data_IF_667124260162
#
_entry.id   IF_667124260162
#
_cell.length_a   1.000
_cell.length_b   1.000
_cell.length_c   1.000
_cell.angle_alpha   90.00
_cell.angle_beta   90.00
_cell.angle_gamma   90.00
#
_symmetry.space_group_name_H-M   'P 1'
#
loop_
_entity.id
_entity.type
_entity.pdbx_description
1 polymer ?
#
# COMPACT_ATOMS: atom_id res chain seq x y z
N UNK A 1 -23.36 38.75 -14.13
CA UNK A 1 -22.05 38.15 -14.37
C UNK A 1 -22.66 37.98 -16.19
N UNK A 2 -21.35 38.50 -17.41
CA UNK A 2 -22.18 38.95 -18.53
C UNK A 2 -21.94 37.32 -19.28
N UNK A 3 -22.92 36.83 -20.10
CA UNK A 3 -22.73 35.74 -20.77
C UNK A 3 -21.25 35.34 -21.95
N UNK A 4 -20.91 36.75 -22.05
CA UNK A 4 -19.52 36.29 -22.77
C UNK A 4 -18.68 35.82 -21.80
N UNK A 5 -18.39 35.89 -20.59
CA UNK A 5 -17.61 35.40 -19.44
C UNK A 5 -17.22 34.36 -19.14
N UNK A 6 -19.20 33.84 -19.23
CA UNK A 6 -19.41 32.06 -18.91
C UNK A 6 -18.55 31.50 -20.43
N UNK A 7 -18.80 32.10 -21.35
CA UNK A 7 -18.46 31.43 -22.80
C UNK A 7 -16.81 31.16 -22.71
N UNK A 8 -15.99 32.47 -22.26
CA UNK A 8 -14.85 32.10 -22.54
C UNK A 8 -14.39 31.34 -20.96
N UNK A 9 -14.57 31.44 -19.95
CA UNK A 9 -14.52 30.09 -18.79
C UNK A 9 -14.93 28.90 -19.57
N UNK A 10 -15.97 28.70 -20.25
CA UNK A 10 -16.05 27.61 -21.16
C UNK A 10 -14.97 26.93 -21.62
N UNK A 11 -14.72 27.81 -22.74
CA UNK A 11 -13.69 27.27 -23.85
C UNK A 11 -12.40 27.25 -22.96
N UNK A 12 -11.81 28.23 -22.29
CA UNK A 12 -10.71 27.67 -21.05
C UNK A 12 -10.91 26.50 -20.52
N UNK A 13 -11.98 25.74 -19.73
CA UNK A 13 -11.92 24.40 -19.01
C UNK A 13 -12.14 23.81 -19.98
N UNK A 14 -12.46 23.40 -21.86
CA UNK A 14 -12.89 22.44 -22.19
C UNK A 14 -11.63 22.19 -23.38
N UNK A 15 -11.07 23.29 -23.38
CA UNK A 15 -9.37 23.13 -23.88
C UNK A 15 -8.30 22.61 -22.41
N UNK A 16 -8.60 22.95 -21.20
CA UNK A 16 -7.81 21.94 -20.16
C UNK A 16 -8.28 20.76 -20.31
N UNK A 17 -9.65 20.16 -20.13
CA UNK A 17 -10.43 19.34 -20.31
C UNK A 17 -9.38 17.82 -21.06
N UNK A 18 -9.38 18.72 -22.59
CA UNK A 18 -8.69 17.81 -23.89
C UNK A 18 -7.63 17.60 -23.69
N UNK A 19 -6.12 19.01 -23.05
CA UNK A 19 -4.97 18.32 -22.41
C UNK A 19 -4.97 17.46 -21.98
N UNK A 20 -5.59 17.44 -20.64
CA UNK A 20 -5.71 16.37 -19.61
C UNK A 20 -5.73 15.42 -20.39
N UNK A 21 -6.77 14.69 -21.06
CA UNK A 21 -7.04 13.56 -21.79
C UNK A 21 -6.37 13.37 -22.60
N UNK A 22 -5.29 14.41 -23.43
CA UNK A 22 -4.09 13.97 -24.26
C UNK A 22 -3.09 13.51 -23.43
N UNK A 23 -2.66 13.80 -21.91
CA UNK A 23 -2.00 13.79 -21.23
C UNK A 23 -2.18 11.90 -20.71
N UNK A 24 -3.08 11.73 -20.18
CA UNK A 24 -4.15 10.32 -19.81
C UNK A 24 -3.68 9.12 -20.73
N UNK A 25 -3.57 9.80 -22.03
CA UNK A 25 -3.87 8.33 -22.93
C UNK A 25 -2.11 8.54 -23.63
N UNK A 26 -1.42 9.70 -23.27
CA UNK A 26 0.02 9.19 -23.31
C UNK A 26 0.58 8.33 -22.45
N UNK A 27 0.51 8.86 -21.11
CA UNK A 27 0.72 8.03 -20.00
C UNK A 27 0.23 6.29 -20.03
N UNK A 28 -1.11 6.49 -20.33
CA UNK A 28 -1.37 4.59 -20.37
C UNK A 28 -1.09 4.29 -21.56
N UNK A 29 -0.39 4.80 -22.85
CA UNK A 29 0.51 4.47 -24.08
C UNK A 29 1.61 3.68 -23.63
N UNK A 30 2.20 4.52 -22.93
CA UNK A 30 3.94 4.35 -22.23
C UNK A 30 3.43 3.21 -21.21
N UNK A 31 2.26 3.10 -20.33
CA UNK A 31 1.94 1.90 -19.40
C UNK A 31 1.97 0.48 -20.78
N UNK A 32 1.07 0.95 -21.25
CA UNK A 32 0.95 -0.94 -22.10
C UNK A 32 2.10 -1.11 -23.04
N UNK A 33 3.14 0.11 -23.27
CA UNK A 33 4.49 -0.45 -23.88
C UNK A 33 5.44 -1.10 -22.85
N UNK A 34 5.16 -0.47 -21.61
CA UNK A 34 6.08 -1.35 -20.36
C UNK A 34 5.58 -2.21 -20.21
N UNK A 35 3.87 -3.07 -20.05
CA UNK A 35 3.57 -4.06 -19.61
C UNK A 35 4.05 -5.19 -21.18
N UNK A 36 3.97 -4.59 -22.15
CA UNK A 36 4.40 -5.62 -23.10
C UNK A 36 5.73 -6.10 -23.40
N UNK A 37 6.83 -4.44 -22.82
CA UNK A 37 7.99 -5.03 -22.50
C UNK A 37 8.59 -6.04 -21.11
N UNK A 38 7.70 -6.04 -20.24
CA UNK A 38 7.59 -6.79 -19.09
C UNK A 38 7.30 -7.86 -19.48
N UNK A 39 6.28 -8.31 -20.14
CA UNK A 39 5.92 -9.53 -20.95
C UNK A 39 6.85 -10.37 -21.76
N UNK A 40 7.66 -9.75 -22.70
CA UNK A 40 8.50 -10.27 -23.45
C UNK A 40 9.65 -11.01 -22.56
N UNK A 41 10.30 -9.87 -21.63
CA UNK A 41 11.37 -10.01 -20.34
C UNK A 41 10.41 -11.27 -19.42
N UNK A 42 9.61 -11.37 -19.15
CA UNK A 42 8.72 -12.23 -18.46
C UNK A 42 8.76 -13.87 -18.92
N UNK A 43 8.45 -14.21 -20.07
CA UNK A 43 9.01 -15.15 -21.06
C UNK A 43 10.12 -16.19 -20.74
N UNK A 44 11.20 -15.51 -20.73
CA UNK A 44 12.54 -16.33 -20.43
C UNK A 44 12.23 -17.05 -18.67
N UNK A 45 11.33 -16.56 -18.02
CA UNK A 45 11.53 -16.89 -16.69
C UNK A 45 9.72 -17.59 -16.38
N UNK A 46 9.03 -18.42 -17.50
CA UNK A 46 8.18 -18.72 -17.38
C UNK A 46 7.89 -20.04 -17.04
N UNK A 47 9.14 -20.61 -16.40
CA UNK A 47 8.86 -21.77 -16.38
C UNK A 47 8.38 -22.33 -14.78
N UNK A 48 8.29 -21.72 -14.07
CA UNK A 48 8.32 -21.49 -12.17
C UNK A 48 7.38 -21.01 -11.59
N UNK A 49 6.21 -20.16 -11.96
CA UNK A 49 5.84 -19.58 -10.90
C UNK A 49 4.34 -19.10 -11.52
N UNK A 50 3.51 -20.49 -11.90
CA UNK A 50 2.28 -20.19 -12.06
C UNK A 50 1.15 -20.91 -11.10
N UNK A 51 0.66 -19.52 -10.58
CA UNK A 51 -0.16 -20.21 -9.53
C UNK A 51 -0.62 -18.76 -8.72
N UNK A 52 -1.28 -18.16 -9.29
CA UNK A 52 -2.70 -17.35 -8.13
C UNK A 52 -2.34 -16.34 -7.38
N UNK A 53 -2.86 -15.32 -7.68
CA UNK A 53 -4.09 -14.83 -8.24
C UNK A 53 -4.52 -13.14 -8.48
N UNK A 54 -4.30 -12.60 -10.17
CA UNK A 54 -4.80 -11.35 -9.89
C UNK A 54 -5.64 -10.29 -8.66
N UNK A 55 -5.28 -9.45 -8.36
CA UNK A 55 -5.79 -8.36 -8.35
C UNK A 55 -5.30 -7.00 -7.77
N UNK A 56 -5.20 -6.03 -8.86
CA UNK A 56 -4.36 -4.41 -8.64
C UNK A 56 -2.56 -4.95 -8.32
N UNK A 57 -2.21 -3.67 -9.36
CA UNK A 57 -1.29 -2.99 -9.23
C UNK A 57 0.55 -3.71 -9.91
N UNK A 58 0.87 -3.65 -10.89
CA UNK A 58 2.15 -3.16 -11.26
C UNK A 58 2.45 -2.56 -10.51
N UNK A 59 3.64 -3.49 -9.26
CA UNK A 59 4.88 -2.31 -9.26
C UNK A 59 5.61 -4.11 -8.33
N UNK A 60 6.56 -4.07 -9.05
CA UNK A 60 7.59 -5.38 -7.91
C UNK A 60 7.86 -4.85 -6.78
N UNK A 61 7.34 -5.17 -5.57
CA UNK A 61 8.22 -4.59 -4.55
C UNK A 61 9.54 -4.64 -4.90
N UNK A 62 10.01 -3.29 -3.97
CA UNK A 62 11.10 -2.67 -3.82
C UNK A 62 12.21 -3.85 -3.37
N UNK A 63 11.05 -4.32 -2.06
CA UNK A 63 12.22 -5.27 -1.02
C UNK A 63 10.81 -6.28 -0.60
N UNK A 64 11.38 -7.37 -0.88
CA UNK A 64 10.64 -8.91 -0.36
C UNK A 64 11.01 -9.34 1.13
N UNK A 65 10.56 -8.99 2.24
CA UNK A 65 10.99 -8.84 3.42
C UNK A 65 10.49 -10.31 4.28
N UNK A 66 10.86 -11.72 4.43
CA UNK A 66 9.83 -12.51 5.17
C UNK A 66 10.24 -12.25 6.51
N UNK A 67 8.86 -11.88 7.73
CA UNK A 67 8.90 -11.81 9.11
C UNK A 67 8.85 -12.90 9.63
N UNK A 68 9.86 -13.96 9.94
CA UNK A 68 10.56 -15.15 10.73
C UNK A 68 10.32 -14.99 12.43
N UNK A 69 9.97 -15.78 12.57
CA UNK A 69 10.02 -16.52 13.95
C UNK A 69 11.65 -16.88 15.01
N UNK A 70 11.55 -16.83 15.93
CA UNK A 70 12.52 -17.84 16.55
C UNK A 70 12.79 -19.02 16.00
N UNK A 71 11.77 -19.38 15.84
CA UNK A 71 12.42 -21.20 15.26
C UNK A 71 12.41 -21.42 14.03
N UNK A 72 12.29 -20.07 12.86
CA UNK A 72 12.82 -19.94 11.67
C UNK A 72 11.45 -19.80 10.33
N UNK A 73 10.54 -20.28 10.98
CA UNK A 73 8.96 -20.32 10.86
C UNK A 73 8.52 -18.40 9.79
N UNK A 74 7.95 -18.65 8.89
CA UNK A 74 7.69 -17.11 8.34
C UNK A 74 6.31 -17.23 8.87
N UNK A 75 6.29 -15.93 9.44
CA UNK A 75 4.70 -15.15 9.74
C UNK A 75 3.89 -14.90 9.09
N UNK A 76 4.84 -14.13 8.15
CA UNK A 76 4.09 -12.83 6.58
C UNK A 76 5.35 -12.52 6.29
N UNK A 77 5.12 -12.08 5.40
CA UNK A 77 5.51 -11.72 3.92
C UNK A 77 5.42 -10.01 3.98
N UNK A 78 6.86 -9.37 4.11
CA UNK A 78 6.02 -7.51 3.98
C UNK A 78 6.88 -7.76 2.43
N UNK A 79 5.99 -6.96 1.67
CA UNK A 79 6.42 -6.45 0.43
C UNK A 79 6.64 -4.73 0.10
N UNK A 80 7.82 -4.72 0.48
CA UNK A 80 7.95 -3.06 0.27
C UNK A 80 7.60 -2.23 -1.14
N UNK A 81 6.60 -1.55 -1.04
CA UNK A 81 6.32 -0.37 -2.20
C UNK A 81 6.87 0.87 -2.04
N UNK A 82 6.93 1.78 -2.50
CA UNK A 82 7.50 3.36 -2.83
C UNK A 82 6.30 4.14 -1.71
N UNK A 83 4.79 3.40 -2.43
CA UNK A 83 4.09 4.26 -1.47
C UNK A 83 3.12 3.92 -0.42
N UNK A 84 3.48 2.51 0.17
CA UNK A 84 2.95 1.62 0.80
C UNK A 84 3.71 0.21 1.29
N UNK A 85 3.12 -0.49 2.37
CA UNK A 85 3.92 -1.62 2.68
C UNK A 85 2.77 -2.41 2.88
N UNK A 86 2.67 -3.52 1.89
CA UNK A 86 2.18 -4.37 2.10
C UNK A 86 2.48 -5.88 2.73
N UNK A 87 1.03 -6.06 3.91
CA UNK A 87 2.24 -7.50 4.96
C UNK A 87 1.04 -8.42 4.49
N UNK A 88 1.21 -9.52 3.98
CA UNK A 88 0.78 -10.80 3.78
C UNK A 88 1.10 -11.73 4.83
N UNK A 89 0.16 -12.25 5.68
CA UNK A 89 0.13 -13.24 6.67
C UNK A 89 -0.05 -14.49 6.14
N UNK A 90 0.64 -15.54 6.69
CA UNK A 90 0.85 -16.93 6.12
C UNK A 90 -0.31 -17.65 7.00
N UNK A 91 -0.51 -17.54 7.81
CA UNK A 91 -1.76 -18.00 8.16
C UNK A 91 -2.61 -16.95 8.81
N UNK A 92 -3.63 -16.64 8.32
CA UNK A 92 -4.81 -15.79 9.04
C UNK A 92 -4.79 -15.62 10.48
N UNK A 93 -4.61 -14.18 10.88
CA UNK A 93 -4.60 -13.65 12.26
C UNK A 93 -5.79 -13.32 12.76
N UNK A 94 -6.46 -13.49 13.63
CA UNK A 94 -8.10 -13.62 14.58
C UNK A 94 -7.57 -11.75 14.78
N UNK A 95 -8.64 -11.05 14.09
CA UNK A 95 -8.75 -9.83 14.23
C UNK A 95 -9.19 -9.41 16.22
N UNK A 96 -9.93 -10.13 16.51
CA UNK A 96 -10.22 -9.74 17.75
C UNK A 96 -8.49 -10.44 19.15
N UNK A 97 -7.55 -10.04 18.44
CA UNK A 97 -6.11 -10.67 19.08
C UNK A 97 -5.86 -10.02 19.38
N UNK A 98 -4.27 -9.83 19.95
CA UNK A 98 -3.06 -8.98 20.48
C UNK A 98 -2.59 -8.17 19.10
N UNK A 99 -2.83 -8.98 17.64
CA UNK A 99 -2.66 -8.22 16.77
C UNK A 99 -3.52 -6.93 16.64
N UNK A 100 -4.97 -6.54 16.48
CA UNK A 100 -5.31 -5.68 17.08
C UNK A 100 -5.34 -4.29 18.16
N UNK A 101 -5.35 -5.15 19.26
CA UNK A 101 -4.95 -4.58 20.71
C UNK A 101 -3.98 -3.43 20.71
N UNK A 102 -2.64 -4.27 19.94
CA UNK A 102 -1.06 -4.21 20.47
C UNK A 102 -0.76 -2.91 18.62
N UNK A 103 -1.06 -3.65 17.62
CA UNK A 103 -0.35 -3.40 16.19
C UNK A 103 -1.39 -2.10 15.61
N UNK A 104 -2.55 -2.38 15.61
CA UNK A 104 -3.41 -1.52 15.08
C UNK A 104 -3.85 -0.64 15.88
N UNK A 105 -4.52 -0.71 16.86
CA UNK A 105 -5.30 0.57 18.43
C UNK A 105 -3.86 1.01 18.81
N UNK A 106 -2.87 0.81 19.29
CA UNK A 106 -1.91 1.35 19.81
C UNK A 106 -0.30 1.88 19.05
N UNK A 107 -0.22 0.98 18.19
CA UNK A 107 1.28 1.38 17.50
C UNK A 107 0.71 1.77 16.25
N UNK A 108 -0.03 1.80 15.54
CA UNK A 108 -0.37 2.26 14.13
C UNK A 108 -1.33 3.39 14.21
N UNK A 109 -2.39 3.51 15.68
CA UNK A 109 -2.96 4.39 15.76
C UNK A 109 -2.30 5.67 16.65
N UNK A 110 -0.88 5.54 17.49
CA UNK A 110 -0.16 6.40 17.74
C UNK A 110 0.70 7.34 16.37
N UNK A 111 0.53 6.74 15.90
CA UNK A 111 1.59 7.28 14.45
C UNK A 111 0.58 8.05 13.50
N UNK A 112 -0.31 7.56 13.70
CA UNK A 112 -1.74 8.43 13.26
C UNK A 112 -2.01 10.00 13.75
N UNK A 113 -2.01 9.93 14.81
CA UNK A 113 -2.38 10.90 15.83
C UNK A 113 -1.29 11.67 15.91
N UNK A 114 0.08 11.62 15.92
CA UNK A 114 1.20 12.21 15.16
C UNK A 114 1.21 12.99 13.77
N UNK A 115 1.00 12.42 13.27
CA UNK A 115 0.53 12.54 11.95
C UNK A 115 -0.50 13.53 11.58
N UNK A 116 -1.46 13.09 12.29
CA UNK A 116 -2.75 14.13 12.27
C UNK A 116 -2.34 15.65 13.04
N UNK A 117 -1.79 15.31 13.93
CA UNK A 117 -1.38 16.39 14.68
C UNK A 117 0.11 17.68 13.35
N UNK A 118 0.73 16.66 12.90
CA UNK A 118 1.91 17.53 12.27
C UNK A 118 0.66 18.63 10.72
N UNK A 119 -0.40 17.71 10.66
CA UNK A 119 -1.03 17.61 9.39
C UNK A 119 -1.72 19.39 9.44
N UNK A 120 -2.41 19.14 10.92
CA UNK A 120 -2.84 20.84 11.58
C UNK A 120 -1.81 21.66 11.72
N UNK A 121 -0.70 21.60 12.12
CA UNK A 121 0.69 22.38 11.56
C UNK A 121 0.91 22.83 10.80
N UNK A 122 0.29 22.11 9.49
CA UNK A 122 0.92 22.35 8.04
C UNK A 122 2.80 21.80 7.55
N UNK A 123 2.74 20.54 8.63
CA UNK A 123 3.96 20.16 8.01
C UNK A 123 4.22 19.13 7.47
N UNK A 124 3.01 18.40 7.24
CA UNK A 124 2.45 17.23 6.30
C UNK A 124 1.07 17.76 5.63
N UNK A 125 0.70 17.08 4.90
CA UNK A 125 -0.67 16.94 4.23
C UNK A 125 -1.41 16.40 4.77
N UNK A 126 -2.75 16.02 4.88
CA UNK A 126 -4.18 15.74 5.31
C UNK A 126 -3.77 13.89 4.56
N UNK A 127 -3.48 13.99 3.60
CA UNK A 127 -3.60 13.00 2.22
C UNK A 127 -1.98 12.37 2.34
N UNK A 128 -1.00 12.54 3.49
CA UNK A 128 0.02 12.07 3.99
C UNK A 128 0.38 11.73 5.70
N UNK A 129 -1.05 11.35 5.88
CA UNK A 129 -1.20 10.98 6.96
C UNK A 129 -1.22 9.21 7.41
N UNK A 130 -0.27 8.60 7.90
CA UNK A 130 -0.71 7.24 7.84
C UNK A 130 -1.95 6.67 7.88
N UNK A 131 -2.34 5.62 7.14
CA UNK A 131 -3.24 4.76 6.75
C UNK A 131 -2.91 3.21 6.54
N UNK A 132 -3.85 2.59 7.21
CA UNK A 132 -3.74 1.12 6.75
C UNK A 132 -5.36 0.79 6.26
N UNK A 133 -5.03 -0.74 5.46
CA UNK A 133 -6.22 -1.53 5.14
C UNK A 133 -6.08 -2.82 5.81
N UNK A 134 -7.41 -3.09 6.56
CA UNK A 134 -7.05 -4.65 6.28
C UNK A 134 -7.60 -5.55 5.30
N UNK A 135 -6.90 -6.64 4.60
CA UNK A 135 -7.32 -7.91 3.98
C UNK A 135 -8.30 -8.79 4.84
N UNK A 136 -9.31 -8.58 4.80
CA UNK A 136 -10.26 -9.48 5.58
C UNK A 136 -10.10 -11.05 5.56
N UNK A 137 -9.79 -12.06 5.88
CA UNK A 137 -10.43 -13.30 5.61
C UNK A 137 -11.14 -13.91 5.74
N UNK A 138 -11.66 -15.17 6.34
CA UNK A 138 -12.53 -15.85 6.86
C UNK A 138 -13.34 -14.64 8.56
N UNK A 139 -14.57 -15.09 8.59
CA UNK A 139 -15.50 -14.55 9.72
C UNK A 139 -14.49 -14.44 10.85
N UNK A 140 -14.14 -12.78 11.12
CA UNK A 140 -13.02 -12.71 12.01
C UNK A 140 -11.79 -12.46 12.24
N UNK A 141 -11.51 -13.18 10.69
CA UNK A 141 -9.61 -13.06 10.54
C UNK A 141 -8.82 -12.22 9.43
N UNK A 142 -7.80 -12.13 9.70
CA UNK A 142 -7.63 -10.90 9.02
C UNK A 142 -6.18 -11.84 8.11
N UNK A 143 -5.80 -11.38 6.62
CA UNK A 143 -5.56 -12.26 5.47
C UNK A 143 -4.18 -11.39 5.33
N UNK A 144 -4.49 -9.86 5.85
CA UNK A 144 -3.23 -9.26 5.82
C UNK A 144 -3.58 -7.89 5.63
N UNK A 145 -2.44 -6.88 5.98
CA UNK A 145 -2.76 -5.46 6.06
C UNK A 145 -1.64 -4.61 5.33
N UNK A 146 -2.22 -3.42 4.54
CA UNK A 146 -1.54 -2.54 3.80
C UNK A 146 -1.41 -1.13 4.25
N UNK A 147 -0.62 -0.96 4.77
CA UNK A 147 0.02 0.11 5.37
C UNK A 147 0.79 1.33 4.54
N UNK A 148 -0.02 2.37 4.32
CA UNK A 148 0.20 3.89 3.64
C UNK A 148 1.18 4.66 4.26
N UNK A 149 1.87 5.59 3.44
CA UNK A 149 2.61 6.72 4.40
C UNK A 149 3.03 6.42 5.24
N UNK A 150 4.16 4.74 5.23
CA UNK A 150 4.71 5.40 6.21
C UNK A 150 6.28 6.37 6.07
N UNK A 151 6.42 6.99 5.06
CA UNK A 151 7.15 8.31 4.77
C UNK A 151 8.72 7.89 4.86
N UNK A 152 9.05 6.92 6.08
CA UNK A 152 10.67 6.69 6.60
C UNK A 152 11.21 5.23 6.44
N UNK A 153 12.44 5.20 6.11
CA UNK A 153 12.65 3.71 5.87
C UNK A 153 12.88 3.36 7.33
N UNK A 154 13.02 4.36 8.75
CA UNK A 154 12.75 4.00 10.16
C UNK A 154 11.72 3.30 10.66
N UNK A 155 10.78 4.12 10.20
CA UNK A 155 9.29 3.92 10.36
C UNK A 155 8.87 2.67 10.22
N UNK A 156 9.66 2.39 8.69
CA UNK A 156 9.53 0.80 8.21
C UNK A 156 9.90 -0.22 9.04
N UNK A 157 11.20 0.15 9.29
CA UNK A 157 11.76 -1.02 10.30
C UNK A 157 11.47 -0.94 11.45
N UNK A 158 10.69 -0.23 11.73
CA UNK A 158 10.02 -0.32 13.32
C UNK A 158 8.81 -0.73 13.09
N UNK A 159 8.19 -0.30 11.72
CA UNK A 159 6.65 -1.25 11.69
C UNK A 159 6.49 -2.66 11.78
N UNK A 160 7.71 -3.07 10.90
CA UNK A 160 8.27 -4.43 10.75
C UNK A 160 8.38 -5.47 11.51
N UNK A 161 9.46 -4.75 12.96
CA UNK A 161 9.96 -4.99 14.37
C UNK A 161 8.48 -5.21 15.17
N UNK A 162 7.96 -4.21 14.98
CA UNK A 162 7.01 -4.34 16.35
C UNK A 162 5.71 -5.40 15.71
N UNK A 163 5.29 -5.33 14.34
CA UNK A 163 4.80 -6.89 13.88
C UNK A 163 5.32 -7.76 14.24
N UNK A 164 6.43 -8.34 13.97
CA UNK A 164 7.10 -9.54 14.17
C UNK A 164 6.82 -9.93 15.85
N UNK A 165 7.09 -9.15 16.47
CA UNK A 165 7.10 -9.26 17.92
C UNK A 165 5.76 -10.12 18.36
N UNK A 166 4.81 -9.16 17.49
CA UNK A 166 2.98 -9.37 18.15
C UNK A 166 2.82 -10.35 17.29
N UNK A 167 2.91 -10.78 15.85
CA UNK A 167 2.58 -11.87 15.48
C UNK A 167 3.84 -13.18 16.33
N UNK A 168 5.01 -13.03 16.84
CA UNK A 168 5.81 -14.14 17.60
C UNK A 168 4.53 -14.10 18.84
N UNK A 169 3.97 -13.37 19.18
CA UNK A 169 3.21 -14.14 20.64
C UNK A 169 1.85 -14.20 20.06
N UNK A 170 1.09 -14.24 19.09
CA UNK A 170 0.31 -14.70 18.64
C UNK A 170 0.26 -16.60 17.89
N UNK A 171 1.47 -16.61 17.42
CA UNK A 171 1.60 -17.75 16.66
C UNK A 171 2.14 -18.90 17.97
N UNK A 172 2.52 -18.37 18.76
CA UNK A 172 3.99 -19.11 20.20
C UNK A 172 2.52 -19.10 21.12
N UNK A 173 0.99 -18.66 21.21
CA UNK A 173 0.39 -18.54 22.43
C UNK A 173 -1.02 -19.49 21.68
#
# INVERSE_FOLDING_TARGET
>A
MDVQKLLELRKVLEEKISKLQEEVKFYTALLEMLDKAIGEKSFTTAAQQISKTEVTAATKPEAVEQIKGRGGEVYATAEVYDNYLYIRFREPVKLDSLFKRFFLDKFLQKHRDEDAAEARRGSIKQDEVLRYELEEGAEGEVAGIKIYNYRTPERRREILRVLRWTLEKVYSG
#
